data_IF_801228351912
#
_entry.id   IF_801228351912
#
_cell.length_a   1.000
_cell.length_b   1.000
_cell.length_c   1.000
_cell.angle_alpha   90.00
_cell.angle_beta   90.00
_cell.angle_gamma   90.00
#
_symmetry.space_group_name_H-M   'P 1'
#
loop_
_entity.id
_entity.type
_entity.pdbx_description
1 polymer ?
#
# COMPACT_ATOMS: atom_id res chain seq x y z
N UNK A 1 -9.60 4.69 12.78
CA UNK A 1 -8.87 5.49 13.79
C UNK A 1 -7.48 5.43 13.67
N UNK A 2 -6.13 6.29 14.44
CA UNK A 2 -6.32 7.77 15.08
C UNK A 2 -7.38 8.44 14.00
N UNK A 3 -8.12 9.37 14.39
CA UNK A 3 -8.75 10.35 13.26
C UNK A 3 -7.71 11.28 12.61
N UNK A 4 -6.50 10.88 12.68
CA UNK A 4 -5.95 12.36 12.08
C UNK A 4 -5.67 12.43 10.77
N UNK A 5 -6.15 13.30 10.14
CA UNK A 5 -5.66 14.04 8.82
C UNK A 5 -4.69 13.97 8.15
N UNK A 6 -4.35 13.27 7.40
CA UNK A 6 -3.16 13.04 6.92
C UNK A 6 -2.93 14.30 6.12
N UNK A 7 -4.09 14.74 5.19
CA UNK A 7 -3.43 16.18 4.21
C UNK A 7 -3.65 17.30 4.92
N UNK A 8 -4.21 17.57 6.31
CA UNK A 8 -3.82 18.89 6.82
C UNK A 8 -2.99 18.50 8.33
N UNK A 9 -2.47 17.78 8.73
CA UNK A 9 -1.71 17.53 9.45
C UNK A 9 -0.02 17.62 8.85
N UNK A 10 0.81 17.93 9.67
CA UNK A 10 2.50 18.07 8.94
C UNK A 10 3.08 17.89 10.26
N UNK A 11 4.64 17.79 9.86
CA UNK A 11 5.76 17.50 10.94
C UNK A 11 6.80 18.16 10.21
N UNK A 12 7.14 19.15 11.08
CA UNK A 12 8.83 19.80 10.36
C UNK A 12 9.71 19.44 11.30
N UNK A 13 9.43 18.17 11.46
CA UNK A 13 10.85 16.92 11.75
C UNK A 13 11.31 16.63 11.07
N UNK A 14 10.14 15.50 9.90
CA UNK A 14 10.89 15.10 8.90
C UNK A 14 12.25 15.05 8.35
N UNK A 15 12.49 16.25 8.09
CA UNK A 15 13.91 16.07 7.46
C UNK A 15 15.29 15.83 8.49
N UNK A 16 14.81 16.24 9.83
CA UNK A 16 15.62 16.32 10.65
C UNK A 16 15.90 15.27 11.05
N UNK A 17 14.68 13.99 11.36
CA UNK A 17 14.40 12.79 11.51
C UNK A 17 15.00 11.87 10.09
N UNK A 18 14.72 12.37 9.23
CA UNK A 18 15.37 11.70 8.05
C UNK A 18 16.76 11.22 8.20
N UNK A 19 17.62 11.67 8.11
CA UNK A 19 19.19 11.46 8.60
C UNK A 19 19.27 10.01 9.14
N UNK A 20 18.41 10.22 10.48
CA UNK A 20 18.40 9.02 11.80
C UNK A 20 17.14 7.39 10.78
N UNK A 21 16.62 7.77 9.84
CA UNK A 21 15.76 7.05 9.35
C UNK A 21 16.74 5.89 8.56
N UNK A 22 17.23 6.86 7.73
CA UNK A 22 18.04 6.12 6.75
C UNK A 22 19.13 5.64 7.50
N UNK A 23 20.15 6.18 8.33
CA UNK A 23 21.32 5.12 8.83
C UNK A 23 20.35 3.93 9.63
N UNK A 24 19.11 3.94 10.40
CA UNK A 24 18.91 2.86 10.85
C UNK A 24 17.93 1.65 10.17
N UNK A 25 17.15 2.28 8.95
CA UNK A 25 16.47 1.21 8.48
C UNK A 25 16.82 1.56 6.57
N UNK A 26 17.88 2.25 6.20
CA UNK A 26 18.24 1.98 4.74
C UNK A 26 17.25 3.51 4.09
N UNK A 27 17.63 4.23 2.87
CA UNK A 27 17.17 5.28 2.39
C UNK A 27 15.79 4.81 1.62
N UNK A 28 15.25 3.04 1.66
CA UNK A 28 13.99 2.97 0.82
C UNK A 28 13.05 3.04 2.41
N UNK A 29 13.22 3.48 3.78
CA UNK A 29 12.04 3.80 4.51
C UNK A 29 11.21 4.97 4.00
N UNK A 30 12.43 6.27 3.95
CA UNK A 30 11.76 7.65 3.54
C UNK A 30 11.10 7.93 2.46
N UNK A 31 11.84 7.12 1.53
CA UNK A 31 11.47 7.26 -0.17
C UNK A 31 9.96 6.59 0.36
N UNK A 32 9.43 5.59 0.60
CA UNK A 32 8.49 4.72 0.88
C UNK A 32 7.57 5.39 1.13
N UNK A 33 7.55 6.70 2.69
CA UNK A 33 6.98 7.48 3.09
C UNK A 33 6.39 8.53 2.23
N UNK A 34 7.60 9.68 1.42
CA UNK A 34 7.04 10.21 0.46
C UNK A 34 6.11 9.33 -0.65
N UNK A 35 6.69 8.54 -1.00
CA UNK A 35 5.41 7.74 -2.45
C UNK A 35 4.48 7.49 -1.86
N UNK A 36 3.96 6.72 -0.58
CA UNK A 36 2.59 6.69 0.20
C UNK A 36 2.21 8.14 0.11
N UNK A 37 2.84 9.34 0.91
CA UNK A 37 2.35 10.43 0.99
C UNK A 37 1.50 11.04 -0.29
N UNK A 38 2.36 10.94 -1.99
CA UNK A 38 2.28 11.10 -3.34
C UNK A 38 1.12 10.58 -3.37
N UNK A 39 0.79 9.36 -2.90
CA UNK A 39 -0.32 8.44 -3.29
C UNK A 39 -1.48 8.74 -2.60
N UNK A 40 -1.64 9.36 -1.42
CA UNK A 40 -3.10 9.72 -1.07
C UNK A 40 -3.35 10.96 -1.24
N UNK A 41 -2.16 12.01 -1.89
CA UNK A 41 -2.63 13.56 -2.31
C UNK A 41 -3.34 13.40 -3.48
N UNK A 42 -2.69 12.53 -4.64
CA UNK A 42 -2.87 12.02 -6.41
C UNK A 42 -5.00 11.26 -6.17
N UNK A 43 -4.97 10.27 -4.59
CA UNK A 43 -6.06 9.66 -4.26
C UNK A 43 -7.00 10.70 -4.24
N UNK A 44 -6.73 11.81 -2.98
CA UNK A 44 -7.73 13.49 -2.90
C UNK A 44 -7.90 13.91 -4.22
N UNK A 45 -7.05 14.37 -5.42
CA UNK A 45 -7.22 14.75 -6.54
C UNK A 45 -8.08 14.05 -7.19
N UNK A 46 -7.64 13.09 -7.34
CA UNK A 46 -8.61 11.65 -8.12
C UNK A 46 -9.61 11.79 -7.54
N UNK A 47 -10.31 11.97 -6.27
CA UNK A 47 -11.98 11.59 -5.60
C UNK A 47 -12.87 13.04 -6.14
N UNK A 48 -11.92 13.97 -6.50
CA UNK A 48 -12.83 14.95 -6.80
C UNK A 48 -13.11 15.03 -8.52
N UNK A 49 -12.48 14.32 -9.08
CA UNK A 49 -12.74 13.86 -10.09
C UNK A 49 -13.97 12.76 -10.50
N UNK A 50 -13.68 11.81 -9.43
CA UNK A 50 -14.46 10.80 -9.01
C UNK A 50 -16.34 11.26 -8.83
N UNK A 51 -16.13 12.39 -7.94
CA UNK A 51 -17.18 12.97 -7.46
C UNK A 51 -18.28 14.01 -8.99
N UNK A 52 -17.87 14.18 -9.87
CA UNK A 52 -17.96 15.13 -11.08
C UNK A 52 -18.18 14.02 -12.20
N UNK A 53 -17.58 12.54 -12.56
CA UNK A 53 -17.82 11.86 -13.77
C UNK A 53 -17.98 10.66 -13.43
N UNK A 54 -18.10 10.55 -12.25
CA UNK A 54 -18.08 8.92 -11.83
C UNK A 54 -16.58 8.13 -11.87
N UNK A 55 -16.55 7.13 -10.82
CA UNK A 55 -15.04 6.13 -10.93
C UNK A 55 -15.06 5.53 -12.06
N UNK A 56 -15.96 5.18 -13.38
CA UNK A 56 -15.74 4.94 -14.13
C UNK A 56 -15.10 5.29 -15.47
N UNK A 57 -14.38 6.38 -15.32
CA UNK A 57 -14.08 7.69 -16.12
C UNK A 57 -12.83 7.34 -15.81
N UNK A 58 -12.28 7.23 -14.96
CA UNK A 58 -10.85 7.00 -14.29
C UNK A 58 -10.04 6.17 -15.47
N UNK A 59 -8.69 6.48 -15.52
CA UNK A 59 -7.69 6.08 -16.08
C UNK A 59 -7.38 4.41 -15.36
N UNK A 60 -7.09 3.21 -16.35
CA UNK A 60 -6.04 2.24 -15.41
C UNK A 60 -5.06 2.12 -14.31
N UNK A 61 -4.55 3.42 -14.91
CA UNK A 61 -3.30 3.83 -13.49
C UNK A 61 -3.99 4.31 -12.38
N UNK A 62 -5.11 5.70 -12.97
CA UNK A 62 -5.88 6.03 -11.71
C UNK A 62 -6.81 5.31 -10.95
N UNK A 63 -7.30 4.61 -11.66
CA UNK A 63 -7.82 2.71 -10.70
C UNK A 63 -6.88 1.95 -9.72
N UNK A 64 -5.71 1.92 -10.17
CA UNK A 64 -4.59 1.39 -9.41
C UNK A 64 -4.29 2.44 -7.55
N UNK A 65 -3.83 3.69 -8.34
CA UNK A 65 -3.77 4.92 -7.36
C UNK A 65 -4.62 4.63 -6.14
N UNK A 66 -5.94 4.80 -6.94
CA UNK A 66 -7.16 4.99 -5.65
C UNK A 66 -7.39 3.38 -4.99
N UNK A 67 -7.08 2.56 -5.53
CA UNK A 67 -6.82 1.11 -4.70
C UNK A 67 -5.57 1.08 -3.84
N UNK A 68 -4.39 1.47 -4.58
CA UNK A 68 -3.33 1.62 -3.44
C UNK A 68 -3.88 2.73 -2.55
N UNK A 69 -4.34 3.59 -2.69
CA UNK A 69 -4.45 4.45 -1.40
C UNK A 69 -5.41 4.24 -0.64
N UNK A 70 -6.33 3.56 -0.99
CA UNK A 70 -7.38 2.43 0.07
C UNK A 70 -6.98 1.96 1.03
N UNK A 71 -5.60 0.98 -0.12
CA UNK A 71 -4.77 -0.11 1.11
C UNK A 71 -3.80 0.93 2.17
N UNK A 72 -3.31 2.38 1.67
CA UNK A 72 -2.62 2.79 2.81
C UNK A 72 -3.62 3.29 3.97
N UNK A 73 -4.92 3.72 3.47
CA UNK A 73 -5.76 4.06 4.35
C UNK A 73 -6.44 3.16 5.44
N UNK A 74 -6.66 2.00 5.02
CA UNK A 74 -7.40 1.11 5.93
C UNK A 74 -6.49 -0.11 5.91
N UNK A 75 -5.16 -0.36 6.28
CA UNK A 75 -4.40 -1.41 6.16
C UNK A 75 -2.97 -1.06 6.57
N UNK A 76 -2.32 0.77 6.70
CA UNK A 76 -1.51 1.13 7.61
C UNK A 76 -1.55 2.17 7.96
N UNK A 77 -2.74 3.23 7.52
CA UNK A 77 -2.68 4.41 8.29
C UNK A 77 -3.88 3.85 9.48
N UNK A 78 -4.96 2.90 9.49
CA UNK A 78 -5.80 2.68 10.42
C UNK A 78 -5.37 1.23 11.44
N UNK A 79 -5.13 2.24 12.68
CA UNK A 79 -4.78 1.21 13.31
C UNK A 79 -5.70 1.26 14.63
N UNK A 80 -5.65 0.13 15.39
CA UNK A 80 -6.87 -0.46 16.38
C UNK A 80 -6.31 -0.79 17.30
N UNK A 81 -5.76 0.19 18.53
CA UNK A 81 -5.48 0.50 19.84
C UNK A 81 -5.86 -0.11 20.63
N UNK A 82 -7.17 -1.07 20.70
CA UNK A 82 -8.05 -2.29 21.26
C UNK A 82 -7.35 -3.39 20.85
N UNK A 83 -6.53 -3.67 20.14
CA UNK A 83 -6.31 -5.27 19.47
C UNK A 83 -4.56 -5.13 20.02
N UNK A 84 -4.04 -6.03 20.98
CA UNK A 84 -2.69 -6.24 21.57
C UNK A 84 -1.75 -6.18 20.39
N UNK A 85 -2.06 -6.90 19.18
CA UNK A 85 -1.16 -7.00 17.80
C UNK A 85 -1.04 -5.89 17.40
N UNK A 86 -2.30 -5.15 17.44
CA UNK A 86 -1.83 -3.71 16.24
C UNK A 86 -1.90 -2.53 16.97
N UNK A 87 -2.20 -2.50 18.33
CA UNK A 87 -2.04 -1.71 19.31
C UNK A 87 -0.30 -1.19 19.47
N UNK A 88 0.48 -1.57 18.50
CA UNK A 88 1.90 -1.36 18.62
C UNK A 88 2.56 -1.79 17.34
N UNK A 89 2.88 -1.22 16.69
CA UNK A 89 3.68 -1.52 15.62
C UNK A 89 5.12 -0.92 15.53
N UNK A 90 6.39 -1.92 15.69
CA UNK A 90 7.53 -1.84 15.97
C UNK A 90 8.11 -1.00 14.48
N UNK A 91 9.35 0.15 14.09
CA UNK A 91 9.58 0.96 13.01
C UNK A 91 9.95 0.06 12.32
N UNK A 92 10.72 -1.16 12.21
CA UNK A 92 10.79 -2.37 11.31
C UNK A 92 9.31 -2.68 10.37
N UNK A 93 8.20 -3.54 11.42
CA UNK A 93 6.88 -3.54 11.01
C UNK A 93 6.06 -2.69 10.43
N UNK A 94 6.52 -1.74 10.36
CA UNK A 94 6.03 -0.68 9.61
C UNK A 94 5.95 -0.29 8.48
N UNK A 95 7.71 -0.58 7.84
CA UNK A 95 8.45 0.04 7.30
C UNK A 95 8.29 -1.21 6.07
N UNK A 96 7.93 -2.63 6.42
CA UNK A 96 7.94 -4.04 6.10
C UNK A 96 6.15 -4.07 5.39
N UNK A 97 5.30 -3.33 6.44
CA UNK A 97 4.01 -3.22 5.74
C UNK A 97 3.54 -2.48 4.63
N UNK A 98 4.17 -1.08 4.90
CA UNK A 98 4.73 -0.31 3.90
C UNK A 98 5.09 -0.41 2.45
N UNK A 99 6.07 -1.30 2.35
CA UNK A 99 6.92 -1.67 1.16
C UNK A 99 6.32 -2.43 0.62
N UNK A 100 5.12 -3.74 1.20
CA UNK A 100 4.73 -4.63 1.04
C UNK A 100 3.42 -3.81 -0.03
N UNK A 101 2.49 -3.06 0.83
CA UNK A 101 1.40 -2.18 0.14
C UNK A 101 2.21 -1.37 -1.34
N UNK A 102 3.47 -1.17 -1.54
CA UNK A 102 4.03 0.01 -2.36
C UNK A 102 4.26 -0.94 -3.30
N UNK A 103 4.98 -2.32 -2.96
CA UNK A 103 5.15 -3.53 -4.21
C UNK A 103 4.09 -3.53 -4.89
N UNK A 104 2.78 -3.46 -4.47
CA UNK A 104 1.87 -4.12 -5.07
C UNK A 104 1.43 -2.94 -6.10
N UNK A 105 1.47 -1.75 -5.55
CA UNK A 105 1.22 -0.88 -6.43
C UNK A 105 2.02 -0.81 -7.75
N UNK A 106 3.48 -1.25 -7.39
CA UNK A 106 4.40 -1.56 -8.70
C UNK A 106 4.47 -2.49 -9.56
N UNK A 107 4.03 -3.48 -8.92
CA UNK A 107 3.91 -4.71 -9.39
C UNK A 107 2.30 -5.02 -10.54
N UNK A 108 1.36 -3.97 -9.87
CA UNK A 108 0.29 -4.11 -10.46
C UNK A 108 0.24 -2.52 -11.69
N UNK A 109 1.23 -1.74 -11.90
CA UNK A 109 1.14 -0.93 -12.74
C UNK A 109 1.85 -1.86 -13.69
N UNK A 110 2.92 -2.13 -13.34
CA UNK A 110 3.45 -3.24 -14.58
C UNK A 110 2.77 -4.10 -15.10
N UNK A 111 1.64 -4.88 -14.52
CA UNK A 111 0.73 -5.71 -14.87
C UNK A 111 -0.55 -5.22 -15.89
N UNK A 112 -0.97 -4.18 -15.54
CA UNK A 112 -1.36 -3.45 -16.27
C UNK A 112 -1.31 -3.26 -17.38
N UNK A 113 -0.05 -2.31 -17.48
CA UNK A 113 1.16 -2.18 -18.48
C UNK A 113 1.18 -3.34 -19.49
N UNK A 114 1.33 -4.55 -18.81
CA UNK A 114 1.00 -5.59 -19.91
C UNK A 114 -0.17 -6.43 -20.29
N UNK A 115 -1.42 -5.32 -20.29
CA UNK A 115 -2.54 -5.54 -20.73
C UNK A 115 -3.39 -6.36 -19.40
N UNK A 116 -3.25 -6.76 -18.47
CA UNK A 116 -3.31 -7.72 -17.47
C UNK A 116 -5.04 -7.14 -17.13
N UNK A 117 -5.80 -7.85 -16.55
CA UNK A 117 -7.56 -7.76 -16.49
C UNK A 117 -7.11 -7.18 -15.15
N UNK A 118 -7.85 -5.85 -14.92
CA UNK A 118 -7.96 -4.78 -13.50
C UNK A 118 -8.52 -5.77 -12.57
N UNK A 119 -10.00 -6.16 -12.83
CA UNK A 119 -10.80 -6.93 -11.87
C UNK A 119 -10.19 -8.14 -11.53
N UNK A 120 -9.27 -8.70 -12.16
CA UNK A 120 -8.75 -10.43 -11.56
C UNK A 120 -7.43 -9.76 -10.84
N UNK A 121 -6.59 -8.44 -11.21
CA UNK A 121 -5.32 -7.98 -10.66
C UNK A 121 -6.16 -7.60 -9.02
N UNK A 122 -7.51 -7.20 -9.10
CA UNK A 122 -7.67 -6.40 -7.89
C UNK A 122 -8.57 -7.58 -6.88
N UNK A 123 -8.63 -8.61 -7.11
CA UNK A 123 -9.71 -10.02 -6.94
C UNK A 123 -8.26 -10.40 -5.95
N UNK A 124 -7.09 -10.49 -6.34
CA UNK A 124 -6.11 -11.63 -5.70
C UNK A 124 -5.90 -11.79 -4.09
N UNK A 125 -5.84 -12.75 -3.89
CA UNK A 125 -5.67 -13.21 -2.29
C UNK A 125 -4.78 -12.22 -1.36
N UNK A 126 -4.07 -12.27 -2.03
CA UNK A 126 -2.66 -11.36 -1.45
C UNK A 126 -3.24 -10.01 -0.67
N UNK A 127 -3.89 -9.58 -1.29
CA UNK A 127 -4.55 -8.09 -0.84
C UNK A 127 -5.41 -8.13 0.01
N UNK A 128 -6.33 -9.45 0.30
CA UNK A 128 -6.79 -9.65 1.30
C UNK A 128 -5.58 -10.00 3.35
N UNK A 129 -4.68 -10.43 2.26
CA UNK A 129 -3.88 -11.28 3.76
C UNK A 129 -2.80 -9.72 4.02
N UNK A 130 -2.36 -8.98 2.35
CA UNK A 130 -1.93 -7.51 3.26
C UNK A 130 -3.44 -6.84 4.43
N UNK A 131 -4.58 -6.75 4.06
CA UNK A 131 -5.21 -5.72 4.98
C UNK A 131 -4.83 -6.82 6.16
N UNK A 132 -4.86 -8.22 6.50
CA UNK A 132 -4.53 -8.57 8.01
C UNK A 132 -3.33 -8.60 8.04
N UNK A 133 -2.51 -7.96 7.51
CA UNK A 133 -0.85 -8.02 8.06
C UNK A 133 -0.41 -7.05 9.07
N UNK A 134 -1.19 -6.41 8.89
CA UNK A 134 -0.95 -4.87 10.47
C UNK A 134 -1.76 -5.82 11.83
N UNK A 135 -2.19 -7.72 12.56
CA UNK A 135 -2.32 -8.06 13.16
C UNK A 135 -1.55 -9.28 13.26
N UNK A 136 -0.21 -9.69 12.40
CA UNK A 136 0.96 -10.10 12.26
C UNK A 136 2.11 -9.76 13.74
N UNK A 137 2.12 -11.16 14.37
CA UNK A 137 2.77 -10.70 15.60
C UNK A 137 4.35 -10.65 15.03
N UNK A 138 4.49 -9.85 16.40
CA UNK A 138 5.79 -8.98 16.32
C UNK A 138 7.37 -10.34 16.09
N UNK A 139 7.54 -11.33 16.23
CA UNK A 139 8.01 -12.22 16.28
C UNK A 139 7.58 -13.28 14.63
N UNK A 140 6.72 -13.12 14.24
CA UNK A 140 6.33 -13.96 13.10
C UNK A 140 6.37 -13.13 11.59
N UNK A 141 5.93 -12.14 12.07
CA UNK A 141 5.52 -11.14 10.68
C UNK A 141 6.39 -10.73 9.34
N UNK A 142 7.66 -10.80 9.59
CA UNK A 142 8.46 -10.88 9.16
C UNK A 142 8.19 -12.11 7.94
N UNK A 143 8.56 -14.21 8.66
CA UNK A 143 8.06 -14.73 7.58
C UNK A 143 6.45 -14.60 7.23
N UNK A 144 5.40 -14.02 7.44
CA UNK A 144 4.46 -14.00 7.08
C UNK A 144 4.15 -13.11 6.03
N UNK A 145 4.74 -11.79 6.23
CA UNK A 145 5.11 -11.05 5.05
C UNK A 145 5.42 -11.20 3.81
N UNK A 146 7.01 -11.94 4.22
CA UNK A 146 7.31 -12.97 3.38
C UNK A 146 6.77 -13.74 2.06
N UNK A 147 5.78 -14.70 2.86
CA UNK A 147 4.68 -15.36 2.32
C UNK A 147 3.87 -14.82 1.46
N UNK A 148 3.31 -13.50 1.78
CA UNK A 148 2.64 -12.72 1.47
C UNK A 148 2.81 -12.06 -0.08
N UNK A 149 4.43 -11.36 0.00
CA UNK A 149 4.84 -10.93 -0.98
C UNK A 149 5.60 -12.38 -1.91
N UNK A 150 5.28 -13.57 -1.80
CA UNK A 150 5.54 -14.53 -2.68
C UNK A 150 4.43 -14.82 -3.09
N UNK A 151 2.88 -15.05 -2.42
CA UNK A 151 1.83 -14.93 -2.98
C UNK A 151 1.59 -14.19 -4.10
N UNK A 152 1.62 -12.85 -3.57
CA UNK A 152 1.33 -11.81 -4.35
C UNK A 152 1.68 -11.89 -5.60
N UNK A 153 3.05 -11.92 -5.63
CA UNK A 153 3.88 -12.14 -6.87
C UNK A 153 3.38 -13.66 -8.33
N UNK A 154 3.49 -14.75 -7.48
CA UNK A 154 2.70 -15.66 -8.44
C UNK A 154 1.11 -15.44 -8.79
N UNK A 155 0.13 -14.48 -7.81
CA UNK A 155 -1.16 -14.74 -7.92
C UNK A 155 -0.96 -13.27 -9.71
N UNK A 156 -0.19 -11.82 -9.10
CA UNK A 156 -0.09 -10.73 -10.24
C UNK A 156 0.48 -11.59 -11.53
N UNK A 157 1.47 -12.41 -11.77
CA UNK A 157 1.96 -12.86 -12.99
C UNK A 157 1.16 -14.00 -13.58
N UNK A 158 0.13 -14.58 -12.19
CA UNK A 158 -1.39 -15.55 -13.22
C UNK A 158 -2.04 -14.58 -13.83
N UNK A 159 -2.43 -13.38 -13.19
CA UNK A 159 -3.52 -12.15 -13.69
C UNK A 159 -2.23 -12.11 -15.57
N UNK A 160 -1.22 -11.40 -15.05
CA UNK A 160 -0.90 -11.02 -16.54
C UNK A 160 -0.70 -12.38 -17.82
N UNK A 161 -0.73 -13.52 -17.13
CA UNK A 161 -0.53 -14.85 -18.13
C UNK A 161 -1.97 -14.74 -18.61
N UNK A 162 -3.01 -14.50 -17.61
CA UNK A 162 -4.64 -14.37 -18.32
C UNK A 162 -5.24 -14.17 -19.10
N UNK A 163 -4.35 -12.19 -19.35
CA UNK A 163 -4.87 -12.03 -20.06
C UNK A 163 -4.70 -11.65 -21.21
N UNK A 164 -3.28 -12.50 -21.69
CA UNK A 164 -2.94 -11.99 -22.89
C UNK A 164 -3.47 -13.20 -23.53
N UNK A 165 -4.15 -14.07 -23.25
CA UNK A 165 -5.64 -14.84 -24.01
C UNK A 165 -6.86 -14.11 -24.10
N UNK A 166 -7.39 -12.96 -23.48
CA UNK A 166 -8.10 -12.22 -23.96
C UNK A 166 -8.45 -11.35 -24.76
#
# INVERSE_FOLDING_TARGET
FPAINWLTSYSLYVDTLAKWYNEQFGPEYMINRDKAMHILQEENELQEIVRLVGQDALSPADRLTMETAKMLREDFLQQNAFVDEDAYSSYDKQFELMRMILTFDTLGRDALGKGADMKALFAIGAKERIGRAKMAAPDTYKAEYASILEQMKNEIDAVIAGGEDA
#
